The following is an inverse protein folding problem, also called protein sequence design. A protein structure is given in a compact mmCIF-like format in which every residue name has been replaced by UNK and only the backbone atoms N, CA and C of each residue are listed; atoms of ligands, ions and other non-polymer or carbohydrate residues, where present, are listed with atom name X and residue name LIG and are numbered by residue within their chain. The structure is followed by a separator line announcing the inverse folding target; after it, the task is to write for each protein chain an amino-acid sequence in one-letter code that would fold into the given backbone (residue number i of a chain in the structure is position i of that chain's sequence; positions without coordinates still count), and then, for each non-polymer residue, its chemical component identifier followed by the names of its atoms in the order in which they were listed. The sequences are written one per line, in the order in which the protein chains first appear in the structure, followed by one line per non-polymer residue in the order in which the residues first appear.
data_IF_062247616421
#
_entry.id   IF_062247616421
#
_cell.length_a   1.000
_cell.length_b   1.000
_cell.length_c   1.000
_cell.angle_alpha   90.00
_cell.angle_beta   90.00
_cell.angle_gamma   90.00
#
_symmetry.space_group_name_H-M   'P 1'
#
loop_
_entity.id
_entity.type
_entity.pdbx_description
1 polymer ?
#
# COMPACT_ATOMS: atom_id res chain seq x y z
N UNK A 1 -14.43 -38.94 -64.30
CA UNK A 1 -13.99 -39.40 -63.17
C UNK A 1 -12.46 -39.39 -62.96
N UNK A 2 -12.13 -39.62 -61.70
CA UNK A 2 -11.10 -39.81 -61.26
C UNK A 2 -9.49 -39.39 -61.70
N UNK A 3 -8.51 -38.68 -61.49
CA UNK A 3 -7.68 -38.37 -59.77
C UNK A 3 -6.59 -39.84 -59.95
N UNK A 4 -5.23 -39.23 -60.44
CA UNK A 4 -4.29 -39.87 -60.34
C UNK A 4 -3.35 -38.72 -59.53
N UNK A 5 -2.71 -39.70 -58.96
CA UNK A 5 -1.86 -39.60 -57.34
C UNK A 5 -0.57 -38.85 -57.19
N UNK A 6 0.18 -38.18 -56.46
CA UNK A 6 1.18 -38.35 -55.68
C UNK A 6 2.01 -37.03 -56.29
N UNK A 7 2.87 -36.16 -55.41
CA UNK A 7 3.99 -35.94 -55.04
C UNK A 7 4.88 -34.88 -55.76
N UNK A 8 5.05 -33.95 -55.27
CA UNK A 8 6.71 -32.84 -55.54
C UNK A 8 6.61 -32.36 -53.72
N UNK A 9 7.61 -32.77 -52.94
CA UNK A 9 7.68 -32.04 -51.81
C UNK A 9 8.95 -30.76 -52.23
N UNK A 10 8.19 -30.05 -52.15
CA UNK A 10 9.49 -28.73 -52.43
C UNK A 10 9.35 -28.04 -50.77
N UNK A 11 11.01 -28.40 -50.27
CA UNK A 11 11.22 -27.87 -49.50
C UNK A 11 11.62 -26.48 -49.46
N UNK A 12 10.93 -25.69 -49.19
CA UNK A 12 11.59 -24.01 -48.67
C UNK A 12 11.56 -23.94 -47.28
N UNK A 13 13.32 -23.56 -47.00
CA UNK A 13 13.78 -23.40 -46.44
C UNK A 13 13.67 -21.47 -45.80
N UNK A 14 12.88 -21.02 -45.55
CA UNK A 14 12.51 -19.81 -45.02
C UNK A 14 13.28 -19.47 -43.64
N UNK A 15 15.01 -19.18 -43.63
CA UNK A 15 15.81 -18.90 -42.86
C UNK A 15 14.81 -17.45 -42.06
N UNK A 16 14.41 -18.15 -40.91
CA UNK A 16 13.83 -16.90 -39.81
C UNK A 16 15.22 -16.36 -39.29
N UNK A 17 15.77 -15.61 -39.70
CA UNK A 17 16.59 -15.04 -38.19
C UNK A 17 15.86 -14.33 -37.04
N UNK A 18 16.45 -15.08 -35.99
CA UNK A 18 15.70 -14.64 -34.77
C UNK A 18 16.22 -13.86 -34.47
N UNK A 19 15.85 -12.33 -34.04
CA UNK A 19 16.32 -11.44 -33.72
C UNK A 19 16.90 -12.16 -32.13
N UNK A 20 17.74 -11.62 -31.77
CA UNK A 20 18.55 -11.67 -30.37
C UNK A 20 17.28 -11.42 -29.57
N UNK A 21 16.24 -11.44 -29.10
CA UNK A 21 15.48 -11.17 -27.66
C UNK A 21 16.38 -10.85 -26.67
N UNK A 22 17.50 -9.94 -26.59
CA UNK A 22 17.94 -9.70 -25.20
C UNK A 22 16.90 -9.43 -24.57
N UNK A 23 16.58 -10.44 -23.46
CA UNK A 23 15.45 -10.72 -22.48
C UNK A 23 15.86 -10.02 -21.51
N UNK A 24 15.92 -8.16 -21.32
CA UNK A 24 16.09 -7.58 -20.27
C UNK A 24 14.93 -7.84 -20.17
N UNK A 25 14.56 -8.35 -18.98
CA UNK A 25 13.32 -8.24 -18.23
C UNK A 25 12.56 -7.17 -18.12
N UNK A 26 11.46 -7.01 -18.84
CA UNK A 26 10.79 -5.89 -18.94
C UNK A 26 10.65 -5.35 -17.35
N UNK A 27 10.78 -5.05 -16.49
CA UNK A 27 10.08 -4.88 -15.05
C UNK A 27 8.78 -3.96 -15.33
N UNK A 28 7.86 -4.66 -15.38
CA UNK A 28 6.31 -4.25 -15.50
C UNK A 28 6.55 -2.91 -13.97
N UNK A 29 6.51 -1.51 -15.01
CA UNK A 29 6.81 -0.51 -13.97
C UNK A 29 5.35 -0.41 -13.56
N UNK A 30 5.43 -0.06 -11.85
CA UNK A 30 4.31 -0.04 -10.98
C UNK A 30 3.38 1.16 -11.69
N UNK A 31 2.35 0.30 -11.89
CA UNK A 31 1.44 1.12 -12.56
C UNK A 31 1.22 2.20 -12.42
N UNK A 32 1.14 2.94 -13.77
CA UNK A 32 0.88 4.55 -13.54
C UNK A 32 0.14 5.07 -12.71
N UNK A 33 -0.11 5.32 -11.27
CA UNK A 33 -0.04 6.08 -9.96
C UNK A 33 0.25 7.39 -10.74
N UNK A 34 -0.76 8.10 -11.52
CA UNK A 34 -0.93 9.53 -11.50
C UNK A 34 -0.44 10.45 -10.51
N UNK A 35 0.58 10.81 -10.76
CA UNK A 35 0.77 11.91 -9.92
C UNK A 35 0.10 13.48 -9.90
N UNK A 36 -0.78 13.14 -8.75
CA UNK A 36 -1.83 14.20 -8.84
C UNK A 36 -1.07 15.25 -7.49
N UNK A 37 -0.30 16.21 -8.42
CA UNK A 37 0.53 17.25 -6.78
C UNK A 37 -0.31 17.22 -5.74
N UNK A 38 0.29 18.20 -5.20
CA UNK A 38 -0.12 18.35 -3.82
C UNK A 38 -1.73 18.67 -3.39
N UNK A 39 -1.76 18.01 -2.87
CA UNK A 39 -3.78 17.98 -2.38
C UNK A 39 -3.97 18.79 -1.19
N UNK A 40 -4.47 19.78 -1.95
CA UNK A 40 -5.31 21.15 -1.30
C UNK A 40 -5.99 20.46 -0.38
N UNK A 41 -6.05 21.12 1.12
CA UNK A 41 -6.43 20.09 2.51
C UNK A 41 -7.79 20.85 1.94
N UNK A 42 -9.06 19.95 1.67
CA UNK A 42 -10.26 19.79 1.55
C UNK A 42 -11.22 20.50 2.95
N UNK A 43 -11.08 21.84 2.86
CA UNK A 43 -11.72 22.43 4.63
C UNK A 43 -13.25 22.05 4.93
N UNK A 44 -14.31 21.34 3.25
CA UNK A 44 -15.38 21.14 3.01
C UNK A 44 -16.00 19.93 3.52
N UNK A 45 -16.02 19.59 4.48
CA UNK A 45 -16.64 17.86 4.88
C UNK A 45 -17.79 17.97 4.02
N UNK A 46 -18.11 16.95 3.11
CA UNK A 46 -19.49 17.22 2.38
C UNK A 46 -19.34 15.61 1.57
N UNK A 47 -20.16 14.45 2.47
CA UNK A 47 -20.17 13.32 2.15
C UNK A 47 -18.88 12.22 1.70
N UNK A 48 -18.87 11.60 2.99
CA UNK A 48 -17.80 10.44 2.77
C UNK A 48 -18.55 9.30 1.62
N UNK A 49 -18.10 9.20 0.82
CA UNK A 49 -17.67 7.67 -0.05
C UNK A 49 -17.67 6.90 1.07
N UNK A 50 -18.60 5.52 0.46
CA UNK A 50 -18.78 5.01 1.96
C UNK A 50 -18.84 4.40 3.26
N UNK A 51 -18.11 5.17 4.21
CA UNK A 51 -17.65 4.98 5.81
C UNK A 51 -18.44 4.19 6.23
N UNK A 52 -19.38 2.84 5.60
CA UNK A 52 -19.89 2.15 6.22
C UNK A 52 -19.35 0.99 5.81
N UNK A 53 -18.50 0.83 4.68
CA UNK A 53 -17.78 -0.56 4.50
C UNK A 53 -16.13 -0.34 5.31
N UNK A 54 -16.02 0.62 5.67
CA UNK A 54 -14.84 1.06 6.49
C UNK A 54 -15.21 0.31 7.95
N UNK A 55 -16.53 0.73 8.61
CA UNK A 55 -16.64 0.42 9.70
C UNK A 55 -16.96 -1.32 9.40
N UNK A 56 -17.56 -2.56 8.59
CA UNK A 56 -17.62 -3.51 8.32
C UNK A 56 -16.35 -4.20 8.30
N UNK A 57 -15.18 -3.31 7.73
CA UNK A 57 -13.78 -4.23 7.53
C UNK A 57 -13.27 -3.89 9.37
N UNK A 58 -13.36 -2.79 9.57
CA UNK A 58 -12.49 -2.45 10.72
C UNK A 58 -13.19 -3.58 12.07
N UNK A 59 -14.98 -3.48 12.05
CA UNK A 59 -15.49 -4.91 12.90
C UNK A 59 -14.81 -6.47 12.71
N UNK A 60 -14.31 -6.62 11.41
CA UNK A 60 -13.55 -7.85 11.48
C UNK A 60 -12.64 -8.19 12.11
N UNK A 61 -11.91 -7.34 12.38
CA UNK A 61 -10.32 -7.45 13.04
C UNK A 61 -10.88 -6.44 14.89
N UNK A 62 -11.56 -5.94 14.85
CA UNK A 62 -12.02 -5.36 16.16
C UNK A 62 -13.27 -6.40 16.89
N UNK A 63 -13.94 -7.28 16.00
CA UNK A 63 -15.29 -7.38 16.62
C UNK A 63 -16.43 -6.29 16.92
N UNK A 64 -16.48 -6.02 18.05
CA UNK A 64 -17.76 -4.85 18.38
C UNK A 64 -17.19 -3.82 17.96
N UNK A 65 -16.96 -2.88 17.47
CA UNK A 65 -16.72 -1.29 17.29
C UNK A 65 -17.72 -0.35 18.49
N UNK A 66 -16.97 0.56 19.27
CA UNK A 66 -17.31 1.52 20.04
C UNK A 66 -18.14 2.68 19.28
N UNK A 67 -19.22 3.13 19.31
CA UNK A 67 -19.25 4.42 18.77
C UNK A 67 -18.57 5.66 19.32
N UNK A 68 -18.31 6.62 18.59
CA UNK A 68 -17.99 8.09 18.90
C UNK A 68 -15.99 7.59 19.72
N UNK A 69 -15.60 6.58 18.96
CA UNK A 69 -14.02 5.89 19.24
C UNK A 69 -13.10 5.94 18.29
N UNK A 70 -11.84 6.64 18.94
CA UNK A 70 -10.86 6.77 17.74
C UNK A 70 -9.93 4.85 17.55
N UNK A 71 -9.69 4.98 16.67
CA UNK A 71 -9.36 3.13 16.32
C UNK A 71 -8.02 3.40 15.28
N UNK A 72 -7.08 2.69 15.40
CA UNK A 72 -5.63 2.73 14.89
C UNK A 72 -5.52 1.01 14.46
N UNK A 73 -5.29 1.17 13.05
CA UNK A 73 -5.14 -0.42 12.70
C UNK A 73 -3.60 -0.25 12.05
N UNK A 74 -2.97 -1.71 11.82
CA UNK A 74 -1.85 -1.68 10.68
C UNK A 74 -2.68 -2.20 9.28
N UNK A 75 -2.07 -1.73 8.18
CA UNK A 75 -2.23 -2.15 6.91
C UNK A 75 -1.33 -2.90 6.37
N UNK A 76 -1.69 -3.99 6.01
CA UNK A 76 -0.63 -4.95 5.32
C UNK A 76 -0.62 -5.35 3.58
N UNK A 77 -0.09 -4.88 3.16
CA UNK A 77 0.48 -5.62 1.68
C UNK A 77 0.88 -6.68 1.42
N UNK A 78 -0.22 -8.03 1.45
CA UNK A 78 0.64 -9.33 1.67
C UNK A 78 1.79 -9.40 0.82
N UNK A 79 2.89 -10.19 1.06
CA UNK A 79 3.81 -10.09 0.66
C UNK A 79 3.56 -11.61 -0.68
N UNK A 80 4.25 -11.96 -1.72
CA UNK A 80 3.54 -12.87 -2.88
C UNK A 80 4.94 -14.07 -2.75
N UNK A 81 4.14 -15.14 -2.89
CA UNK A 81 5.24 -16.42 -2.78
C UNK A 81 5.83 -16.30 -3.99
N UNK A 82 7.61 -16.22 -3.70
CA UNK A 82 8.20 -16.49 -4.87
C UNK A 82 8.57 -14.88 -5.15
N UNK A 83 8.42 -13.63 -4.73
CA UNK A 83 8.62 -12.88 -4.93
C UNK A 83 10.30 -12.45 -4.66
N UNK A 84 11.00 -12.05 -6.14
CA UNK A 84 12.30 -11.85 -6.23
C UNK A 84 12.88 -10.59 -6.07
N UNK A 85 13.82 -9.80 -5.48
CA UNK A 85 14.67 -8.31 -5.93
C UNK A 85 13.87 -7.97 -4.47
N UNK A 86 13.91 -8.54 -3.28
CA UNK A 86 13.34 -7.81 -2.39
C UNK A 86 14.75 -7.23 -1.61
N UNK A 87 14.70 -6.06 -1.35
CA UNK A 87 16.02 -4.83 -0.60
C UNK A 87 15.49 -5.45 0.84
N UNK A 88 16.99 -5.79 1.82
CA UNK A 88 16.64 -5.72 2.76
C UNK A 88 15.82 -5.11 3.64
N UNK A 89 15.49 -3.92 4.13
CA UNK A 89 14.42 -3.69 4.72
C UNK A 89 12.65 -4.18 4.11
N UNK A 90 12.52 -4.67 2.76
CA UNK A 90 11.24 -5.23 2.82
C UNK A 90 11.65 -6.56 3.00
N UNK A 91 12.58 -7.12 3.21
CA UNK A 91 12.67 -8.60 3.63
C UNK A 91 12.49 -8.65 5.41
N UNK A 92 13.40 -7.79 5.87
CA UNK A 92 12.85 -8.05 7.72
C UNK A 92 11.71 -7.15 7.43
N UNK A 93 10.40 -6.66 6.75
CA UNK A 93 9.24 -6.53 6.90
C UNK A 93 8.68 -7.34 6.73
N UNK A 94 8.84 -8.25 5.89
CA UNK A 94 8.37 -9.53 5.67
C UNK A 94 8.43 -10.73 6.75
N UNK A 95 9.66 -10.69 6.84
CA UNK A 95 9.78 -12.01 8.23
C UNK A 95 9.46 -11.57 9.31
N UNK A 96 9.19 -10.16 9.43
CA UNK A 96 8.73 -9.88 10.65
C UNK A 96 6.61 -9.93 10.81
N UNK A 97 5.99 -10.04 9.38
CA UNK A 97 4.96 -9.62 9.33
C UNK A 97 3.88 -10.36 8.10
N UNK A 98 4.78 -11.11 8.00
CA UNK A 98 4.24 -11.64 6.28
C UNK A 98 4.11 -10.39 5.60
N UNK A 99 4.26 -9.29 5.42
CA UNK A 99 3.73 -8.28 4.97
C UNK A 99 4.77 -7.27 3.83
N UNK A 100 4.40 -7.54 2.95
CA UNK A 100 5.22 -6.53 2.04
C UNK A 100 5.93 -5.59 1.96
N UNK A 101 4.68 -4.52 2.39
CA UNK A 101 4.72 -3.00 3.18
C UNK A 101 3.37 -2.86 4.04
N UNK A 102 3.60 -1.82 5.21
CA UNK A 102 2.84 -2.05 6.07
C UNK A 102 2.22 0.10 6.16
N UNK A 103 1.00 0.04 6.78
CA UNK A 103 1.22 1.64 6.88
C UNK A 103 0.00 1.54 8.16
N UNK A 104 -0.02 2.87 8.27
CA UNK A 104 -1.55 3.21 9.67
C UNK A 104 -2.75 3.64 8.84
N UNK A 105 -3.39 3.14 9.40
CA UNK A 105 -4.68 3.42 9.39
C UNK A 105 -5.54 3.66 10.34
N UNK A 106 -5.84 4.93 9.95
CA UNK A 106 -6.25 5.83 11.86
C UNK A 106 -7.68 6.47 11.48
N UNK A 107 -8.92 6.44 12.71
CA UNK A 107 -9.93 6.88 11.98
C UNK A 107 -10.75 7.20 13.57
N UNK A 108 -12.09 7.57 13.37
CA UNK A 108 -12.72 7.93 14.41
C UNK A 108 -14.10 7.40 14.08
N UNK A 109 -14.92 6.19 14.63
CA UNK A 109 -16.47 5.69 14.27
C UNK A 109 -17.38 6.85 14.67
N UNK A 110 -18.76 7.17 13.93
CA UNK A 110 -19.61 7.81 14.45
C UNK A 110 -20.05 7.75 15.43
N UNK A 111 -20.90 8.60 16.08
CA UNK A 111 -21.67 8.27 17.49
C UNK A 111 -22.71 7.89 17.28
N UNK A 112 -23.53 7.53 16.44
CA UNK A 112 -24.72 6.66 16.23
C UNK A 112 -25.04 6.22 14.96
N UNK A 113 -24.05 6.25 14.24
CA UNK A 113 -24.10 5.46 12.81
C UNK A 113 -23.11 4.45 12.75
N UNK A 114 -23.50 3.06 12.09
CA UNK A 114 -21.97 2.67 11.30
C UNK A 114 -21.25 2.94 10.39
N UNK A 115 -20.42 3.86 10.67
CA UNK A 115 -19.59 4.63 10.03
C UNK A 115 -18.27 4.95 10.51
N UNK A 116 -17.43 4.20 10.03
CA UNK A 116 -15.78 4.67 10.70
C UNK A 116 -15.05 6.16 9.53
N UNK A 117 -14.93 6.55 9.58
CA UNK A 117 -14.01 7.44 9.08
C UNK A 117 -12.47 7.81 9.19
N UNK A 118 -11.90 7.29 8.51
CA UNK A 118 -10.25 6.82 8.65
C UNK A 118 -9.35 7.26 7.52
N UNK A 119 -8.42 7.81 7.67
CA UNK A 119 -7.04 7.70 6.60
C UNK A 119 -6.40 7.03 6.62
N UNK A 120 -5.58 6.46 5.22
CA UNK A 120 -4.10 5.77 5.38
C UNK A 120 -3.49 6.51 4.97
N UNK A 121 -2.20 6.50 5.66
CA UNK A 121 -1.13 6.90 6.11
C UNK A 121 0.26 5.56 5.78
N UNK A 122 1.02 5.92 4.85
CA UNK A 122 1.90 5.19 4.64
C UNK A 122 3.17 6.04 4.33
N UNK A 123 4.71 5.49 4.51
CA UNK A 123 5.98 6.09 3.77
C UNK A 123 6.28 5.20 2.08
N UNK A 124 6.95 5.73 1.85
CA UNK A 124 7.13 5.17 0.74
C UNK A 124 8.47 5.78 -0.42
N UNK A 125 9.67 5.39 -0.43
CA UNK A 125 10.59 6.16 -1.61
C UNK A 125 10.21 6.21 -2.89
N UNK A 126 9.84 7.59 -3.17
CA UNK A 126 9.70 7.78 -4.66
C UNK A 126 11.30 7.27 -5.92
N UNK A 127 10.91 7.27 -6.79
CA UNK A 127 11.96 7.03 -8.35
C UNK A 127 12.75 7.96 -8.21
N UNK A 128 12.08 9.94 -8.07
CA UNK A 128 12.68 10.37 -8.48
C UNK A 128 13.40 11.19 -7.43
N UNK A 129 12.98 10.77 -6.14
CA UNK A 129 13.66 11.13 -4.50
C UNK A 129 13.58 9.91 -4.01
N UNK A 130 14.83 9.12 -4.53
CA UNK A 130 15.46 8.08 -3.81
C UNK A 130 15.85 8.31 -2.37
N UNK A 131 16.71 9.34 -2.05
CA UNK A 131 17.28 10.00 -1.15
C UNK A 131 16.51 10.46 0.25
N UNK A 132 15.30 10.17 -0.41
CA UNK A 132 14.53 10.29 1.01
C UNK A 132 12.81 9.45 0.74
N UNK A 133 12.33 9.22 2.44
CA UNK A 133 10.96 8.77 3.12
C UNK A 133 10.14 10.11 1.74
N UNK A 134 8.73 9.40 1.38
CA UNK A 134 7.98 10.42 1.68
C UNK A 134 6.85 9.62 2.15
N UNK A 135 6.05 10.81 3.03
CA UNK A 135 4.63 10.35 2.87
C UNK A 135 3.95 10.47 2.49
N UNK A 136 2.97 9.41 2.44
CA UNK A 136 1.39 10.18 1.68
C UNK A 136 0.14 9.64 2.64
N UNK A 137 -1.09 10.46 2.76
CA UNK A 137 -1.95 10.20 3.48
C UNK A 137 -3.37 10.16 1.69
N UNK A 138 -4.15 9.68 2.39
CA UNK A 138 -5.47 9.64 1.72
C UNK A 138 -7.04 8.98 2.83
N UNK A 139 -7.71 9.43 2.34
CA UNK A 139 -8.92 8.60 2.99
C UNK A 139 -8.88 7.23 2.32
N UNK A 140 -9.42 6.33 3.71
CA UNK A 140 -9.14 5.34 3.29
C UNK A 140 -10.92 4.67 3.45
N UNK A 141 -10.97 4.44 2.10
CA UNK A 141 -12.66 4.46 1.61
C UNK A 141 -13.13 2.68 1.75
N UNK A 142 -12.03 1.92 1.21
CA UNK A 142 -12.51 0.71 1.22
C UNK A 142 -10.89 -0.32 1.22
N UNK A 143 -10.95 -1.53 1.56
CA UNK A 143 -9.88 -2.19 1.06
C UNK A 143 -9.56 -2.72 -0.32
N UNK A 144 -8.41 -2.13 -0.57
CA UNK A 144 -7.67 -2.38 -1.71
C UNK A 144 -7.61 -4.00 -1.68
N UNK A 145 -8.32 -4.85 -2.82
CA UNK A 145 -8.18 -6.70 -2.36
C UNK A 145 -7.08 -7.33 -2.02
N UNK A 146 -5.64 -7.05 -1.11
CA UNK A 146 -4.59 -7.39 -1.19
C UNK A 146 -4.33 -6.97 -0.04
N UNK A 147 -5.00 -5.72 0.85
CA UNK A 147 -4.78 -5.34 2.25
C UNK A 147 -4.97 -5.86 3.30
N UNK A 148 -4.52 -6.79 4.26
CA UNK A 148 -4.71 -7.10 5.58
C UNK A 148 -4.94 -6.51 5.91
N UNK A 149 -6.02 -5.78 7.22
CA UNK A 149 -5.43 -5.31 8.70
C UNK A 149 -5.59 -5.63 9.84
N UNK A 150 -4.34 -5.52 10.48
CA UNK A 150 -4.82 -5.88 12.05
C UNK A 150 -4.73 -4.77 12.67
N UNK A 151 -5.36 -5.34 13.95
CA UNK A 151 -6.29 -4.44 15.01
C UNK A 151 -4.76 -3.57 15.72
N UNK A 152 -4.59 -2.22 15.71
CA UNK A 152 -3.47 -1.25 16.64
C UNK A 152 -4.17 -1.17 17.69
N UNK A 153 -5.34 -0.93 18.33
CA UNK A 153 -5.65 -0.37 19.46
C UNK A 153 -6.56 0.60 19.21
N UNK A 154 -6.78 1.74 20.48
CA UNK A 154 -8.13 3.02 20.54
C UNK A 154 -6.89 3.76 20.73
N UNK A 155 -7.19 5.33 20.28
CA UNK A 155 -6.58 6.38 20.76
C UNK A 155 -7.33 7.67 21.39
N UNK A 156 -6.92 8.58 21.68
CA UNK A 156 -7.88 9.80 22.35
C UNK A 156 -8.32 10.56 20.68
N UNK A 157 -8.78 11.63 21.23
CA UNK A 157 -9.09 12.98 19.90
C UNK A 157 -7.62 13.91 19.66
N UNK A 158 -6.98 13.83 20.62
CA UNK A 158 -5.97 14.87 21.20
C UNK A 158 -4.86 13.60 20.34
N UNK A 159 -4.66 12.52 20.43
CA UNK A 159 -3.70 12.12 19.52
C UNK A 159 -4.20 11.33 18.43
N UNK A 160 -5.05 10.81 18.28
CA UNK A 160 -5.67 10.49 16.30
C UNK A 160 -5.92 11.91 15.89
N UNK A 161 -6.00 13.11 16.15
CA UNK A 161 -5.95 14.10 15.41
C UNK A 161 -5.04 14.29 14.28
N UNK A 162 -6.02 14.13 12.90
CA UNK A 162 -4.83 14.05 11.48
C UNK A 162 -3.42 14.96 11.47
N UNK A 163 -3.77 16.04 11.69
CA UNK A 163 -2.52 16.81 11.34
C UNK A 163 -1.87 16.52 12.61
N UNK A 164 -1.83 16.17 13.45
CA UNK A 164 -0.68 15.69 14.69
C UNK A 164 -0.11 14.07 14.20
N UNK A 165 -1.11 13.58 13.40
CA UNK A 165 -0.08 12.52 13.11
C UNK A 165 0.72 12.65 11.76
N UNK A 166 0.06 13.81 10.65
CA UNK A 166 1.08 13.87 9.65
C UNK A 166 2.30 14.74 10.52
N UNK A 167 2.15 15.14 11.21
CA UNK A 167 3.53 16.08 12.03
C UNK A 167 4.26 14.69 12.50
N UNK A 168 4.02 13.83 12.79
CA UNK A 168 4.65 12.73 13.54
C UNK A 168 5.21 12.14 12.97
N UNK A 169 4.74 11.87 11.66
CA UNK A 169 5.15 10.80 10.63
C UNK A 169 6.82 12.21 9.33
N UNK A 170 5.98 13.19 9.28
CA UNK A 170 7.24 13.94 9.15
C UNK A 170 8.32 14.43 10.21
N UNK A 171 8.06 14.02 11.34
CA UNK A 171 9.50 13.96 12.26
C UNK A 171 10.13 12.41 12.22
N UNK A 172 9.32 11.59 11.60
CA UNK A 172 10.09 10.43 11.57
C UNK A 172 10.94 10.40 10.12
N UNK A 173 10.22 10.68 9.11
CA UNK A 173 11.12 10.88 7.93
C UNK A 173 12.29 12.06 8.26
N UNK A 174 12.33 13.00 9.39
CA UNK A 174 13.64 13.67 9.45
C UNK A 174 14.43 13.20 10.14
N UNK A 175 13.94 12.14 11.20
CA UNK A 175 14.83 11.72 11.94
C UNK A 175 15.72 10.36 11.13
N UNK A 176 14.46 9.39 9.91
CA UNK A 176 15.27 8.46 9.28
C UNK A 176 16.71 9.59 8.98
N UNK A 177 17.21 10.08 8.41
CA UNK A 177 17.95 10.70 7.59
C UNK A 177 18.22 10.08 6.33
N UNK A 178 17.10 9.72 5.76
CA UNK A 178 17.29 9.05 4.04
C UNK A 178 17.98 7.47 4.50
N UNK A 179 17.63 6.87 5.62
CA UNK A 179 18.06 5.79 5.78
C UNK A 179 17.22 4.58 5.53
N UNK A 180 17.49 3.46 4.95
CA UNK A 180 16.60 2.36 4.13
C UNK A 180 17.39 1.48 4.23
N UNK A 181 16.62 0.74 5.51
CA UNK A 181 17.57 -0.43 6.38
C UNK A 181 16.32 -1.56 7.03
N UNK A 182 16.95 -2.37 7.95
CA UNK A 182 15.86 -2.94 8.93
C UNK A 182 15.48 -2.67 10.14
N UNK A 183 16.33 -1.16 10.24
CA UNK A 183 15.96 -0.04 11.66
C UNK A 183 14.89 0.94 11.26
N UNK A 184 15.28 1.50 9.51
CA UNK A 184 14.51 2.82 8.84
C UNK A 184 13.57 1.91 7.44
N UNK A 185 12.60 1.35 7.79
CA UNK A 185 11.49 0.91 6.95
C UNK A 185 9.87 1.43 7.16
N UNK A 186 9.35 0.60 6.60
CA UNK A 186 7.59 0.57 6.84
C UNK A 186 6.63 -0.08 8.08
N UNK A 187 7.38 -0.67 8.81
CA UNK A 187 7.28 -1.30 9.71
C UNK A 187 7.75 -0.33 10.86
N UNK A 188 9.09 0.10 11.09
CA UNK A 188 10.04 0.91 12.22
C UNK A 188 8.66 2.18 12.16
N UNK A 189 8.45 3.07 10.90
CA UNK A 189 7.66 4.07 10.37
C UNK A 189 6.17 3.59 11.14
N UNK A 190 5.66 2.74 11.27
CA UNK A 190 4.11 1.99 11.87
C UNK A 190 4.33 2.18 13.04
N UNK A 191 5.59 1.66 13.77
CA UNK A 191 5.63 1.38 14.89
C UNK A 191 6.08 2.45 15.74
N UNK A 192 6.54 3.57 15.24
CA UNK A 192 6.80 4.97 15.75
C UNK A 192 5.72 5.57 15.95
N UNK A 193 4.65 5.62 15.03
CA UNK A 193 3.35 6.46 14.77
C UNK A 193 2.59 5.71 15.81
N UNK A 194 1.88 4.52 15.74
CA UNK A 194 1.37 3.72 17.05
C UNK A 194 2.48 4.20 18.01
N UNK A 195 3.30 4.17 18.94
CA UNK A 195 3.88 4.62 20.04
C UNK A 195 3.59 6.17 20.32
N UNK A 196 3.40 6.82 19.56
CA UNK A 196 2.33 8.25 19.26
C UNK A 196 0.76 8.53 19.63
N UNK A 197 0.22 7.56 19.09
CA UNK A 197 -1.27 7.31 19.45
C UNK A 197 -1.74 6.82 21.13
#
# INVERSE_FOLDING_TARGET
MRFLYLLSSCVTVAGLAVPKLNNAISVRAPGHLAATGSVVYDKDGILSRDSSAAWTEAEKVVGTLRHNTHYYFMSCNKAYPGQKGMTPSQQYTIDQTGCLHVGLIIGKTAFRQNKFTASYLHVRRLADNPNSWTQTSHDWDEVKRMQRIDYGGTTTSSKGNIDRVMRNGEKWIALSKGQYNKDWNCLAYYRFMASKL
#
